data_IF_256213933034
#
_entry.id   IF_256213933034
#
_cell.length_a   1.000
_cell.length_b   1.000
_cell.length_c   1.000
_cell.angle_alpha   90.00
_cell.angle_beta   90.00
_cell.angle_gamma   90.00
#
_symmetry.space_group_name_H-M   'P 1'
#
loop_
_entity.id
_entity.type
_entity.pdbx_description
1 polymer ?
#
# COMPACT_ATOMS: atom_id res chain seq x y z
N UNK A 1 -15.71 -14.79 12.13
CA UNK A 1 -15.38 -14.22 13.40
C UNK A 1 -13.86 -13.46 12.96
N UNK A 2 -13.11 -14.87 13.07
CA UNK A 2 -11.55 -15.01 13.25
C UNK A 2 -10.80 -13.90 12.31
N UNK A 3 -11.29 -14.04 10.81
CA UNK A 3 -10.73 -12.94 9.79
C UNK A 3 -11.15 -11.70 10.20
N UNK A 4 -12.06 -11.51 10.58
CA UNK A 4 -12.23 -9.83 11.04
C UNK A 4 -11.37 -9.64 11.98
N UNK A 5 -11.40 -10.48 13.05
CA UNK A 5 -10.44 -10.31 14.20
C UNK A 5 -8.73 -10.25 13.73
N UNK A 6 -8.46 -10.79 13.06
CA UNK A 6 -7.33 -10.71 12.40
C UNK A 6 -6.65 -9.68 11.81
N UNK A 7 -8.04 -9.14 10.82
CA UNK A 7 -7.89 -8.13 10.12
C UNK A 7 -8.01 -6.63 10.59
N UNK A 8 -8.56 -6.50 11.73
CA UNK A 8 -8.37 -5.44 12.92
C UNK A 8 -7.03 -5.54 13.68
N UNK A 9 -6.55 -6.83 14.14
CA UNK A 9 -5.31 -7.14 14.68
C UNK A 9 -3.89 -6.12 13.58
N UNK A 10 -4.27 -6.43 13.16
CA UNK A 10 -2.98 -6.17 11.65
C UNK A 10 -2.80 -4.91 11.53
N UNK A 11 -4.37 -4.44 11.59
CA UNK A 11 -4.03 -2.73 11.48
C UNK A 11 -3.06 -2.02 12.96
N UNK A 12 -3.73 -2.09 13.92
CA UNK A 12 -2.97 -2.20 14.95
C UNK A 12 -1.36 -2.66 15.59
N UNK A 13 -1.55 -3.73 15.03
CA UNK A 13 -0.02 -4.15 14.47
C UNK A 13 1.16 -3.06 14.04
N UNK A 14 0.60 -2.82 12.96
CA UNK A 14 1.32 -1.44 12.01
C UNK A 14 1.09 -0.37 12.16
N UNK A 15 0.11 0.20 13.27
CA UNK A 15 -0.17 1.21 14.20
C UNK A 15 1.55 1.16 15.21
N UNK A 16 1.30 -0.26 15.78
CA UNK A 16 2.35 -0.06 16.94
C UNK A 16 3.44 0.10 16.39
N UNK A 17 3.80 -0.76 15.05
CA UNK A 17 5.35 -0.61 14.38
C UNK A 17 5.69 0.53 14.05
N UNK A 18 4.71 1.10 13.11
CA UNK A 18 4.89 3.17 13.39
C UNK A 18 5.43 3.43 14.24
N UNK A 19 4.67 3.62 15.25
CA UNK A 19 4.93 4.35 17.04
C UNK A 19 6.14 4.21 17.23
N UNK A 20 6.77 2.55 17.40
CA UNK A 20 8.12 2.07 17.50
C UNK A 20 9.09 2.71 16.83
N UNK A 21 9.02 3.61 15.38
CA UNK A 21 9.74 3.21 14.70
C UNK A 21 10.55 4.59 14.65
N UNK A 22 9.90 5.50 15.21
CA UNK A 22 10.13 6.83 15.69
C UNK A 22 10.41 7.09 17.28
N UNK A 23 10.03 6.01 17.56
CA UNK A 23 10.40 6.45 19.68
C UNK A 23 11.39 5.43 20.29
N UNK A 24 11.35 4.37 20.50
CA UNK A 24 11.91 3.30 20.91
C UNK A 24 12.47 2.20 20.24
N UNK A 25 12.23 2.59 19.07
CA UNK A 25 13.28 1.30 17.60
C UNK A 25 13.85 0.08 17.90
N UNK A 26 12.51 -0.66 19.14
CA UNK A 26 12.64 -1.58 19.44
C UNK A 26 12.61 -3.28 18.31
N UNK A 27 13.46 -3.96 18.91
CA UNK A 27 13.63 -5.06 17.50
C UNK A 27 12.49 -5.86 17.45
N UNK A 28 11.74 -6.35 18.60
CA UNK A 28 10.68 -7.11 18.88
C UNK A 28 9.32 -6.07 18.11
N UNK A 29 9.42 -5.10 18.41
CA UNK A 29 8.00 -4.69 18.09
C UNK A 29 8.18 -3.99 16.55
N UNK A 30 9.38 -3.92 15.46
CA UNK A 30 9.83 -3.52 14.37
C UNK A 30 9.06 -5.38 13.34
N UNK A 31 8.88 -6.36 13.84
CA UNK A 31 8.30 -7.60 13.66
C UNK A 31 6.98 -7.46 13.42
N UNK A 32 6.50 -6.46 13.89
CA UNK A 32 5.18 -5.99 13.63
C UNK A 32 4.09 -5.96 12.72
N UNK A 33 4.87 -5.22 11.77
CA UNK A 33 4.74 -4.97 10.63
C UNK A 33 4.77 -6.47 9.61
N UNK A 34 5.67 -7.17 9.84
CA UNK A 34 5.59 -8.71 9.19
C UNK A 34 3.99 -9.57 9.75
N UNK A 35 4.24 -9.43 11.46
CA UNK A 35 3.00 -10.13 12.01
C UNK A 35 1.42 -9.97 11.46
N UNK A 36 1.82 -8.34 11.37
CA UNK A 36 0.56 -7.81 10.56
C UNK A 36 0.20 -8.31 9.17
N UNK A 37 1.37 -8.34 8.69
CA UNK A 37 0.97 -8.61 6.50
C UNK A 37 0.32 -10.16 6.92
N UNK A 38 1.01 -11.07 7.70
CA UNK A 38 0.67 -12.41 7.64
C UNK A 38 -0.89 -12.25 8.32
N UNK A 39 -1.58 -11.74 8.92
CA UNK A 39 -2.59 -11.78 9.49
C UNK A 39 -3.53 -11.01 8.72
N UNK A 40 -3.70 -10.29 8.28
CA UNK A 40 -3.99 -9.65 6.68
C UNK A 40 -4.37 -10.53 5.76
N UNK A 41 -3.07 -10.97 5.43
CA UNK A 41 -3.21 -12.14 4.28
C UNK A 41 -3.87 -13.55 4.56
N UNK A 42 -4.05 -14.09 5.90
CA UNK A 42 -4.65 -14.70 6.25
C UNK A 42 -6.28 -14.73 6.96
N UNK A 43 -6.09 -13.71 6.81
CA UNK A 43 -7.98 -12.81 6.88
C UNK A 43 -8.51 -13.06 5.90
N UNK A 44 -7.81 -12.59 4.99
CA UNK A 44 -8.27 -12.57 3.22
C UNK A 44 -8.37 -14.01 2.91
N UNK A 45 -7.86 -14.71 3.14
CA UNK A 45 -7.94 -15.97 2.28
C UNK A 45 -8.69 -16.74 2.85
N UNK A 46 -9.05 -16.82 4.56
CA UNK A 46 -10.52 -17.38 5.02
C UNK A 46 -11.61 -16.44 4.33
N UNK A 47 -11.86 -15.06 4.21
CA UNK A 47 -12.79 -14.78 4.02
C UNK A 47 -13.08 -15.40 1.96
N UNK A 48 -12.24 -15.24 1.38
CA UNK A 48 -11.93 -15.77 0.12
C UNK A 48 -12.48 -16.95 0.23
N UNK A 49 -12.08 -17.88 0.84
CA UNK A 49 -12.51 -19.50 0.97
C UNK A 49 -13.51 -19.55 1.55
N UNK A 50 -14.34 -18.59 2.40
CA UNK A 50 -15.68 -19.14 3.04
C UNK A 50 -16.87 -18.11 1.67
N UNK A 51 -16.09 -17.25 1.04
CA UNK A 51 -17.02 -16.99 -0.30
C UNK A 51 -17.21 -18.02 -1.16
N UNK A 52 -16.15 -19.06 -1.54
CA UNK A 52 -15.82 -19.72 -2.38
C UNK A 52 -16.98 -21.15 -2.03
N UNK A 53 -16.65 -21.43 -1.01
CA UNK A 53 -17.68 -22.44 -0.32
C UNK A 53 -19.16 -22.34 -0.34
N UNK A 54 -19.15 -20.40 -0.42
CA UNK A 54 -20.78 -20.15 -0.30
C UNK A 54 -21.28 -19.60 -1.77
N UNK A 55 -20.51 -20.19 -3.16
CA UNK A 55 -21.07 -21.03 -4.07
C UNK A 55 -20.78 -19.29 -4.51
N UNK A 56 -20.19 -18.11 -4.43
CA UNK A 56 -20.36 -17.02 -4.64
C UNK A 56 -19.15 -16.38 -5.92
N UNK A 57 -18.57 -17.71 -6.63
CA UNK A 57 -17.60 -17.18 -7.60
C UNK A 57 -18.10 -18.35 -8.65
N UNK A 58 -18.82 -17.97 -9.52
CA UNK A 58 -19.52 -19.25 -10.17
C UNK A 58 -19.55 -18.33 -11.73
N UNK A 59 -19.57 -17.60 -12.27
CA UNK A 59 -19.78 -17.11 -13.58
C UNK A 59 -18.20 -16.54 -14.14
N UNK A 60 -18.10 -16.83 -15.16
CA UNK A 60 -16.75 -15.73 -15.70
C UNK A 60 -16.29 -14.59 -15.73
N UNK A 61 -17.48 -13.41 -15.17
CA UNK A 61 -17.31 -12.54 -14.79
C UNK A 61 -16.56 -12.30 -13.20
N UNK A 62 -17.03 -13.30 -12.80
CA UNK A 62 -16.19 -13.30 -11.53
C UNK A 62 -14.77 -13.52 -11.47
N UNK A 63 -14.51 -14.51 -12.07
CA UNK A 63 -13.31 -15.11 -13.02
C UNK A 63 -12.15 -13.65 -13.62
N UNK A 64 -13.16 -12.60 -14.18
CA UNK A 64 -12.30 -11.58 -14.42
C UNK A 64 -12.46 -10.59 -13.47
N UNK A 65 -12.82 -10.60 -12.28
CA UNK A 65 -12.47 -9.74 -11.41
C UNK A 65 -11.66 -10.52 -10.43
N UNK A 66 -11.60 -11.79 -9.96
CA UNK A 66 -10.42 -12.08 -9.59
C UNK A 66 -8.77 -11.78 -10.08
N UNK A 67 -9.01 -11.76 -11.44
CA UNK A 67 -7.56 -11.62 -12.55
C UNK A 67 -7.55 -9.93 -11.90
N UNK A 68 -8.47 -9.07 -12.20
CA UNK A 68 -8.15 -7.66 -11.93
C UNK A 68 -7.57 -8.03 -10.49
N UNK A 69 -8.13 -8.33 -9.50
CA UNK A 69 -7.62 -8.38 -7.89
C UNK A 69 -6.81 -8.71 -7.85
N UNK A 70 -6.05 -10.02 -8.70
CA UNK A 70 -4.54 -10.46 -8.74
C UNK A 70 -3.79 -8.91 -9.21
N UNK A 71 -4.29 -8.55 -10.43
CA UNK A 71 -3.00 -7.39 -10.73
C UNK A 71 -2.98 -6.36 -9.95
N UNK A 72 -4.48 -5.67 -9.20
CA UNK A 72 -3.78 -4.79 -8.28
C UNK A 72 -3.42 -5.01 -7.34
N UNK A 73 -3.24 -6.25 -6.74
CA UNK A 73 -2.13 -7.00 -5.60
C UNK A 73 -0.73 -7.21 -6.44
N UNK A 74 -0.32 -7.44 -7.09
CA UNK A 74 1.00 -7.44 -8.05
C UNK A 74 0.85 -5.35 -8.07
N UNK A 75 0.25 -4.77 -8.56
CA UNK A 75 0.61 -3.27 -8.43
C UNK A 75 0.56 -3.14 -7.12
N UNK A 76 0.26 -3.25 -6.32
CA UNK A 76 0.63 -2.57 -4.86
C UNK A 76 2.04 -3.30 -4.44
N UNK A 77 2.50 -4.86 -4.60
CA UNK A 77 3.51 -5.60 -4.45
C UNK A 77 4.76 -4.29 -4.83
N UNK A 78 4.38 -4.08 -6.15
CA UNK A 78 5.38 -3.17 -6.85
C UNK A 78 5.79 -2.04 -6.06
N UNK A 79 4.29 -1.40 -6.28
CA UNK A 79 4.40 0.18 -5.65
C UNK A 79 5.54 -0.04 -4.58
N UNK A 80 4.90 -1.04 -3.06
CA UNK A 80 5.45 -1.11 -1.75
C UNK A 80 7.04 -1.34 -1.96
N UNK A 81 7.64 -2.55 -2.69
CA UNK A 81 8.83 -3.21 -2.54
C UNK A 81 9.97 -2.96 -3.90
N UNK A 82 8.80 -2.61 -5.13
CA UNK A 82 9.94 -2.64 -6.30
C UNK A 82 9.76 -0.92 -6.83
N UNK A 83 9.47 -0.15 -6.65
CA UNK A 83 9.05 1.43 -7.34
C UNK A 83 10.48 2.37 -6.43
N UNK A 84 10.52 1.85 -4.85
CA UNK A 84 11.57 2.66 -4.25
C UNK A 84 13.22 2.30 -4.46
N UNK A 85 13.76 2.97 -4.74
CA UNK A 85 14.77 2.61 -4.94
C UNK A 85 15.66 2.56 -3.65
N UNK A 86 15.96 1.50 -2.84
CA UNK A 86 15.63 1.45 -1.18
C UNK A 86 17.66 1.74 -0.93
N UNK A 87 18.71 1.81 -2.24
CA UNK A 87 19.48 2.27 -2.08
C UNK A 87 19.62 3.79 -1.79
N UNK A 88 18.69 4.63 -2.42
CA UNK A 88 19.13 6.28 -2.97
C UNK A 88 18.31 6.69 -1.51
N UNK A 89 16.99 6.11 -1.34
CA UNK A 89 16.41 6.42 -0.15
C UNK A 89 17.07 6.28 1.49
N UNK A 90 17.60 4.76 1.81
CA UNK A 90 18.62 4.75 3.02
C UNK A 90 19.40 4.50 3.32
N UNK A 91 20.40 4.81 1.77
CA UNK A 91 21.59 4.56 2.27
C UNK A 91 22.68 6.09 2.82
N UNK A 92 22.14 7.55 2.21
CA UNK A 92 23.30 8.42 2.85
C UNK A 92 22.26 8.74 4.47
N UNK A 93 23.37 8.31 5.41
CA UNK A 93 23.81 8.41 6.66
C UNK A 93 24.10 9.11 6.98
N UNK A 94 24.68 10.64 6.28
CA UNK A 94 25.18 11.72 6.89
C UNK A 94 24.23 13.00 5.88
N UNK A 95 23.12 12.65 5.22
CA UNK A 95 21.93 13.81 4.61
C UNK A 95 20.96 13.38 5.21
N UNK A 96 20.72 12.52 5.89
CA UNK A 96 19.22 12.14 6.18
C UNK A 96 18.20 11.53 5.13
N UNK A 97 17.26 10.64 5.68
CA UNK A 97 16.51 9.77 4.69
C UNK A 97 15.69 10.82 3.90
N UNK A 98 15.55 10.65 1.98
CA UNK A 98 14.61 11.31 1.52
C UNK A 98 13.66 10.84 0.77
N UNK A 99 12.78 11.66 0.41
CA UNK A 99 11.25 10.65 -0.49
C UNK A 99 11.74 10.80 -1.41
N UNK A 100 11.66 9.18 -1.66
CA UNK A 100 11.51 8.93 -3.76
C UNK A 100 10.25 9.87 -4.25
N UNK A 101 10.79 10.77 -5.10
CA UNK A 101 9.76 11.72 -5.86
C UNK A 101 9.36 11.42 -7.56
N UNK A 102 9.87 10.42 -7.77
CA UNK A 102 10.10 9.59 -9.45
C UNK A 102 8.86 8.40 -9.44
N UNK A 103 9.00 8.47 -10.90
CA UNK A 103 8.00 6.74 -10.64
C UNK A 103 6.15 7.27 -9.87
N UNK A 104 5.75 6.19 -9.83
CA UNK A 104 4.56 6.08 -9.03
C UNK A 104 4.57 7.15 -7.86
N UNK A 105 5.67 7.11 -7.23
CA UNK A 105 5.72 8.22 -5.75
C UNK A 105 5.78 9.63 -6.85
N UNK A 106 5.56 10.08 -7.56
CA UNK A 106 5.73 11.37 -8.35
C UNK A 106 4.16 11.75 -8.72
N UNK A 107 3.51 10.44 -8.78
CA UNK A 107 1.85 9.93 -9.07
C UNK A 107 0.89 10.51 -7.81
N UNK A 108 1.38 10.19 -6.55
CA UNK A 108 0.67 10.44 -5.22
C UNK A 108 1.59 10.19 -4.36
N UNK A 109 1.56 10.63 -2.97
CA UNK A 109 2.11 10.20 -2.12
C UNK A 109 1.70 8.93 -1.70
N UNK A 110 0.68 7.80 -2.12
CA UNK A 110 0.28 6.81 -1.39
C UNK A 110 -0.47 5.80 -2.63
N UNK A 111 0.32 5.74 -3.20
CA UNK A 111 0.05 4.50 -4.60
C UNK A 111 -0.86 3.51 -3.97
N UNK A 112 0.36 2.89 -3.20
CA UNK A 112 -0.35 1.24 -2.79
C UNK A 112 -1.49 1.52 -2.30
N UNK A 113 -2.17 2.95 -1.53
CA UNK A 113 -3.13 2.31 -0.80
C UNK A 113 -4.58 2.58 -1.74
N UNK A 114 -4.55 2.96 -3.46
CA UNK A 114 -5.23 2.86 -4.80
C UNK A 114 -5.48 1.59 -4.84
N UNK A 115 -3.80 1.02 -4.79
CA UNK A 115 -4.23 -0.93 -5.19
C UNK A 115 -4.45 -1.56 -4.60
N UNK A 116 -4.30 -1.17 -3.11
CA UNK A 116 -5.19 -2.13 -1.77
C UNK A 116 -6.87 -2.04 -2.13
N UNK A 117 -6.99 -0.74 -1.93
CA UNK A 117 -8.78 -0.06 -2.43
C UNK A 117 -9.16 -1.28 -3.71
N UNK A 118 -8.78 -0.68 -4.74
CA UNK A 118 -9.06 -1.59 -5.79
C UNK A 118 -9.31 -3.05 -5.49
N UNK A 119 -7.89 -4.08 -5.33
CA UNK A 119 -7.74 -5.19 -5.04
C UNK A 119 -9.73 -5.62 -4.15
N UNK A 120 -9.39 -4.88 -3.07
CA UNK A 120 -10.51 -5.18 -1.87
C UNK A 120 -12.21 -5.44 -2.79
N UNK A 121 -12.23 -4.16 -3.48
CA UNK A 121 -12.90 -3.91 -4.14
C UNK A 121 -13.36 -5.08 -5.27
N UNK A 122 -12.49 -5.49 -5.79
CA UNK A 122 -12.72 -6.18 -6.96
C UNK A 122 -12.86 -7.64 -6.60
N UNK A 123 -12.36 -7.68 -5.01
CA UNK A 123 -12.30 -9.30 -4.22
C UNK A 123 -14.20 -9.24 -4.01
N UNK A 124 -14.47 -8.40 -3.35
CA UNK A 124 -15.52 -7.92 -3.09
C UNK A 124 -17.04 -7.87 -4.15
N UNK A 125 -16.64 -7.60 -5.32
CA UNK A 125 -17.77 -7.33 -6.06
C UNK A 125 -17.88 -8.80 -6.57
N UNK A 126 -16.51 -9.66 -7.07
CA UNK A 126 -16.72 -10.75 -7.59
C UNK A 126 -17.17 -12.17 -6.41
N UNK A 127 -17.17 -11.72 -4.86
CA UNK A 127 -17.83 -12.66 -3.81
C UNK A 127 -19.25 -11.79 -3.59
N UNK A 128 -20.14 -11.46 -4.36
CA UNK A 128 -21.43 -10.99 -4.00
C UNK A 128 -22.22 -12.25 -3.87
N UNK A 129 -23.44 -12.42 -3.04
CA UNK A 129 -23.54 -11.36 -2.56
C UNK A 129 -23.10 -11.87 -1.08
N UNK A 130 -22.00 -11.75 -0.70
CA UNK A 130 -21.24 -12.47 0.37
C UNK A 130 -20.79 -11.76 1.15
N UNK A 131 -20.33 -11.62 2.64
CA UNK A 131 -19.31 -10.54 3.57
C UNK A 131 -17.90 -9.73 2.83
N UNK A 132 -17.93 -10.17 1.99
CA UNK A 132 -16.01 -9.87 1.71
C UNK A 132 -15.98 -8.33 1.20
N UNK A 133 -17.17 -7.92 0.89
CA UNK A 133 -17.09 -6.56 0.25
C UNK A 133 -17.18 -5.64 1.21
N UNK A 134 -18.44 -5.67 2.44
CA UNK A 134 -18.28 -5.19 3.98
C UNK A 134 -16.53 -5.31 4.78
N UNK A 135 -16.18 -6.27 4.32
CA UNK A 135 -14.91 -6.38 4.91
C UNK A 135 -13.84 -5.59 4.52
N UNK A 136 -13.90 -5.88 2.89
CA UNK A 136 -12.88 -4.90 1.91
C UNK A 136 -13.58 -3.69 1.79
N UNK A 137 -14.30 -3.00 2.38
CA UNK A 137 -14.75 -1.60 2.42
C UNK A 137 -14.03 -1.12 3.73
N UNK A 138 -14.40 -1.83 5.35
CA UNK A 138 -13.70 -1.95 6.41
C UNK A 138 -12.33 -1.80 6.26
N UNK A 139 -11.24 -2.65 5.41
CA UNK A 139 -9.98 -2.67 5.23
C UNK A 139 -9.68 -1.97 4.57
N UNK A 140 -9.82 -1.36 3.87
CA UNK A 140 -9.69 -0.07 3.00
C UNK A 140 -9.50 1.41 4.07
N UNK A 141 -11.01 1.51 4.77
CA UNK A 141 -11.00 2.72 5.50
C UNK A 141 -9.84 2.84 6.85
N UNK A 142 -9.50 1.36 7.10
CA UNK A 142 -8.49 1.34 8.12
C UNK A 142 -6.78 1.95 7.07
N UNK A 143 -7.02 1.13 6.52
CA UNK A 143 -5.73 1.77 5.58
C UNK A 143 -5.52 2.84 5.41
N UNK A 144 -6.47 3.53 4.77
CA UNK A 144 -6.76 5.11 4.62
C UNK A 144 -6.31 5.46 5.83
N UNK A 145 -7.12 5.43 6.82
CA UNK A 145 -6.92 5.91 8.36
C UNK A 145 -5.31 5.81 9.18
N UNK A 146 -4.65 4.62 8.28
CA UNK A 146 -2.91 4.53 9.01
C UNK A 146 -2.08 5.01 8.39
N UNK A 147 -2.66 5.19 6.32
CA UNK A 147 -1.97 5.75 5.69
C UNK A 147 -2.02 7.46 6.07
N UNK A 148 -2.87 7.71 6.39
CA UNK A 148 -3.44 9.70 6.71
C UNK A 148 -2.45 9.73 8.31
N UNK A 149 -2.43 8.49 9.30
CA UNK A 149 -1.12 8.86 10.55
C UNK A 149 0.08 8.88 9.98
N UNK A 150 0.05 8.08 8.96
CA UNK A 150 1.93 8.18 8.08
C UNK A 150 1.99 9.50 7.81
N UNK A 151 1.20 9.96 7.11
CA UNK A 151 1.39 10.91 6.37
C UNK A 151 1.83 12.21 7.12
N UNK A 152 0.70 12.20 8.38
CA UNK A 152 1.14 13.35 9.37
C UNK A 152 2.35 13.34 10.48
N UNK A 153 2.46 12.09 10.54
CA UNK A 153 3.23 11.61 11.99
C UNK A 153 4.29 11.38 11.89
N UNK A 154 4.61 9.84 10.89
CA UNK A 154 6.02 9.40 10.51
C UNK A 154 6.26 10.25 9.86
N UNK A 155 6.26 9.80 8.87
CA UNK A 155 7.15 10.01 7.43
C UNK A 155 7.44 11.70 7.94
N UNK A 156 6.98 12.79 8.20
CA UNK A 156 7.53 13.86 8.47
C UNK A 156 8.51 13.88 9.44
N UNK A 157 9.12 13.00 10.11
CA UNK A 157 9.74 12.49 11.42
C UNK A 157 10.79 11.15 10.92
N UNK A 158 10.45 10.60 9.41
CA UNK A 158 11.68 9.50 9.15
C UNK A 158 11.82 10.54 8.03
N UNK A 159 11.76 11.24 6.98
CA UNK A 159 12.40 11.65 5.73
C UNK A 159 12.24 13.65 6.19
N UNK A 160 13.33 14.05 5.97
CA UNK A 160 13.73 15.26 5.98
C UNK A 160 13.52 16.32 4.99
N UNK A 161 13.32 15.57 3.75
CA UNK A 161 12.06 16.61 2.82
C UNK A 161 10.50 16.23 2.49
N UNK A 162 10.26 15.51 3.52
CA UNK A 162 8.97 15.22 3.64
C UNK A 162 7.39 16.35 3.15
N UNK A 163 8.26 17.45 4.12
CA UNK A 163 6.96 18.65 3.89
C UNK A 163 7.17 19.58 2.39
N UNK A 164 8.53 19.50 1.56
CA UNK A 164 8.36 19.82 0.24
C UNK A 164 7.57 18.89 -0.74
N UNK A 165 7.98 17.40 -0.35
CA UNK A 165 7.30 16.59 -1.12
C UNK A 165 5.64 17.05 -1.17
N UNK A 166 5.25 16.75 -0.28
CA UNK A 166 4.13 16.75 0.79
C UNK A 166 3.12 18.40 -0.09
N UNK A 167 4.12 19.13 -0.34
CA UNK A 167 3.31 20.59 -0.86
C UNK A 167 3.17 20.16 -2.37
N UNK A 168 4.54 19.39 -2.98
CA UNK A 168 4.01 19.30 -4.40
C UNK A 168 3.65 18.01 -4.97
N UNK A 169 3.58 17.10 -4.03
CA UNK A 169 2.59 15.62 -4.87
C UNK A 169 1.18 15.39 -3.83
N UNK A 170 0.30 15.20 -4.98
CA UNK A 170 -0.94 15.01 -3.77
C UNK A 170 -1.19 13.76 -3.30
N UNK A 171 -2.14 13.99 -1.93
CA UNK A 171 -1.83 12.35 -1.22
C UNK A 171 -2.25 11.26 -1.65
N UNK A 172 -3.15 11.63 -2.73
CA UNK A 172 -3.98 10.28 -3.21
C UNK A 172 -4.67 10.53 -4.91
N UNK A 173 -5.10 11.13 -5.05
CA UNK A 173 -5.55 11.45 -6.21
C UNK A 173 -5.07 12.06 -7.13
N UNK A 174 -4.44 11.46 -8.60
CA UNK A 174 -3.74 12.08 -8.97
C UNK A 174 -4.10 13.77 -9.49
N UNK A 175 -3.16 14.31 -9.66
CA UNK A 175 -3.62 15.66 -10.73
C UNK A 175 -3.05 15.55 -11.95
N UNK A 176 -3.41 16.51 -12.50
CA UNK A 176 -2.59 16.48 -14.16
C UNK A 176 -0.94 16.66 -14.26
N UNK A 177 -0.92 17.44 -13.13
CA UNK A 177 0.79 17.59 -13.10
C UNK A 177 1.24 16.86 -12.72
N UNK A 178 0.73 15.83 -11.46
CA UNK A 178 1.45 14.77 -11.36
C UNK A 178 1.72 13.62 -12.27
N UNK A 179 0.61 13.88 -13.12
CA UNK A 179 0.75 12.27 -13.78
C UNK A 179 2.05 12.75 -15.30
N UNK A 180 1.90 14.33 -15.34
CA UNK A 180 2.82 14.20 -16.00
C UNK A 180 3.97 14.01 -15.78
N UNK A 181 4.45 14.44 -14.84
CA UNK A 181 5.65 14.55 -13.83
C UNK A 181 6.14 12.74 -13.53
N UNK A 182 4.95 12.05 -13.38
CA UNK A 182 5.49 10.75 -13.12
C UNK A 182 5.70 9.83 -14.87
N UNK A 183 4.90 10.46 -15.38
CA UNK A 183 5.30 9.63 -16.72
C UNK A 183 6.93 10.58 -17.33
N UNK A 184 7.76 11.33 -17.38
CA UNK A 184 8.63 12.11 -17.69
C UNK A 184 10.10 11.47 -16.37
N UNK A 185 9.43 10.73 -15.41
CA UNK A 185 10.35 10.15 -14.56
C UNK A 185 10.77 8.86 -14.71
N UNK A 186 9.52 8.16 -14.91
CA UNK A 186 9.35 6.55 -15.66
C UNK A 186 10.20 6.59 -16.73
N UNK A 187 10.34 7.36 -17.97
CA UNK A 187 10.97 7.46 -18.84
C UNK A 187 12.02 7.79 -18.93
N UNK A 188 12.42 8.57 -18.39
CA UNK A 188 14.11 9.47 -18.43
C UNK A 188 15.30 8.71 -17.69
N UNK A 189 14.84 7.46 -16.59
CA UNK A 189 15.91 6.54 -15.96
C UNK A 189 16.44 5.48 -17.34
N UNK A 190 15.55 5.59 -18.41
CA UNK A 190 16.39 4.44 -19.55
C UNK A 190 17.10 4.96 -19.91
N UNK A 191 17.33 6.64 -20.56
CA UNK A 191 17.98 7.21 -21.72
C UNK A 191 19.76 7.82 -20.78
N UNK A 192 19.50 7.57 -19.26
CA UNK A 192 21.32 7.79 -18.40
C UNK A 192 22.22 6.78 -18.32
N UNK A 193 21.91 5.69 -18.95
CA UNK A 193 22.83 4.81 -19.26
C UNK A 193 23.18 4.52 -20.44
N UNK A 194 23.09 5.43 -21.11
CA UNK A 194 23.55 5.36 -22.66
C UNK A 194 24.66 6.70 -22.83
N UNK A 195 25.51 7.42 -21.76
CA UNK A 195 26.46 8.21 -22.02
C UNK A 195 28.11 7.45 -21.56
N UNK A 196 28.66 7.28 -22.77
CA UNK A 196 30.27 6.81 -22.84
C UNK A 196 30.98 8.16 -21.90
#
# INVERSE_FOLDING_TARGET
MLSLFLGLAAFVLYLLYDINSFTRKNPVIHSFFTVGTVFLGVATVLDLYASWKAGCFSGAGDVLLLIGAALAFAAMIYCLFFALPFTETYADQDSGNRVCRTGVYALCRHPGVLCFAAMYLLLGLGALPGRMILRGMLYSALNLAYVCFQDRVTFPRTFCDYEDYRQKVPFLIPTRNSVITAWKTLFRADSEEDVP
#
